data_IF_836450860232
#
_entry.id   IF_836450860232
#
_cell.length_a   1.000
_cell.length_b   1.000
_cell.length_c   1.000
_cell.angle_alpha   90.00
_cell.angle_beta   90.00
_cell.angle_gamma   90.00
#
_symmetry.space_group_name_H-M   'P 1'
#
loop_
_entity.id
_entity.type
_entity.pdbx_description
1 polymer ?
#
# COMPACT_ATOMS: atom_id res chain seq x y z
N UNK A 1 4.11 17.33 -22.94
CA UNK A 1 5.78 17.06 -22.42
C UNK A 1 5.19 15.73 -21.29
N UNK A 2 6.69 15.03 -21.39
CA UNK A 2 6.44 14.17 -20.32
C UNK A 2 6.98 14.90 -19.18
N UNK A 3 6.64 14.48 -17.67
CA UNK A 3 6.97 14.62 -16.55
C UNK A 3 8.10 13.80 -15.56
N UNK A 4 8.61 13.96 -15.84
CA UNK A 4 9.64 12.76 -15.74
C UNK A 4 9.64 13.08 -13.77
N UNK A 5 8.50 12.94 -13.35
CA UNK A 5 8.63 12.85 -11.67
C UNK A 5 9.39 11.69 -10.90
N UNK A 6 9.93 11.43 -10.69
CA UNK A 6 10.34 10.25 -9.85
C UNK A 6 9.94 10.07 -8.49
N UNK A 7 8.68 9.52 -8.48
CA UNK A 7 7.96 9.36 -7.18
C UNK A 7 8.50 8.19 -6.58
N UNK A 8 9.33 8.01 -5.44
CA UNK A 8 9.95 7.42 -4.84
C UNK A 8 9.65 7.04 -3.61
N UNK A 9 8.28 7.66 -3.46
CA UNK A 9 7.41 6.82 -2.13
C UNK A 9 5.97 6.76 -2.12
N UNK A 10 5.58 5.87 -1.67
CA UNK A 10 3.96 6.15 -1.82
C UNK A 10 3.09 5.46 -0.68
N UNK A 11 1.46 6.09 -0.61
CA UNK A 11 1.36 5.41 0.36
C UNK A 11 0.25 4.76 -0.29
N UNK A 12 -0.26 3.41 0.44
CA UNK A 12 -1.16 2.38 -0.69
C UNK A 12 -2.44 2.51 0.47
N UNK A 13 -3.72 2.63 -0.06
CA UNK A 13 -4.92 2.35 0.55
C UNK A 13 -6.11 0.97 -0.15
N UNK A 14 -6.05 0.09 0.60
CA UNK A 14 -7.25 -0.50 -0.16
C UNK A 14 -8.60 -0.89 1.17
N UNK A 15 -9.57 -1.10 -0.34
CA UNK A 15 -10.46 -1.76 0.34
C UNK A 15 -11.71 -2.58 -0.31
N UNK A 16 -11.19 -4.25 0.26
CA UNK A 16 -12.48 -4.97 -0.50
C UNK A 16 -13.38 -5.52 0.15
N UNK A 17 -14.04 -5.24 -1.33
CA UNK A 17 -15.20 -6.20 -0.97
C UNK A 17 -15.20 -7.50 -0.72
N UNK A 18 -16.98 -7.91 0.20
CA UNK A 18 -17.32 -8.98 -0.32
C UNK A 18 -16.64 -9.94 1.04
N UNK A 19 -15.66 -9.87 1.84
CA UNK A 19 -14.79 -9.92 2.64
C UNK A 19 -15.49 -11.60 3.89
N UNK A 20 -17.20 -11.35 3.37
CA UNK A 20 -17.39 -12.46 4.39
C UNK A 20 -17.77 -13.36 3.70
N UNK A 21 -17.11 -13.41 2.62
CA UNK A 21 -16.75 -14.62 1.74
C UNK A 21 -15.70 -15.24 1.31
N UNK A 22 -15.09 -16.36 1.47
CA UNK A 22 -14.03 -16.83 1.17
C UNK A 22 -13.12 -16.51 0.14
N UNK A 23 -13.52 -16.47 -1.70
CA UNK A 23 -13.37 -16.13 -1.97
C UNK A 23 -12.46 -13.94 -2.13
N UNK A 24 -13.64 -13.43 -1.05
CA UNK A 24 -12.90 -12.16 -0.72
C UNK A 24 -12.22 -12.15 0.30
N UNK A 25 -12.31 -13.02 1.01
CA UNK A 25 -11.15 -13.22 2.23
C UNK A 25 -9.54 -13.99 1.65
N UNK A 26 -9.91 -14.21 0.09
CA UNK A 26 -9.09 -14.90 -0.44
C UNK A 26 -8.16 -13.54 -0.93
N UNK A 27 -8.76 -12.82 -1.64
CA UNK A 27 -8.21 -12.04 -2.03
C UNK A 27 -7.65 -10.33 -1.21
N UNK A 28 -8.27 -10.24 -0.08
CA UNK A 28 -7.59 -9.40 0.86
C UNK A 28 -6.31 -10.27 1.36
N UNK A 29 -6.38 -11.34 1.83
CA UNK A 29 -4.87 -12.34 1.96
C UNK A 29 -3.61 -12.08 0.60
N UNK A 30 -4.14 -11.86 -0.43
CA UNK A 30 -3.07 -11.95 -1.59
C UNK A 30 -2.80 -10.33 -1.67
N UNK A 31 -3.95 -9.39 -1.42
CA UNK A 31 -3.61 -8.17 -1.31
C UNK A 31 -2.67 -7.42 -0.51
N UNK A 32 -2.72 -8.22 0.78
CA UNK A 32 -2.01 -7.85 1.85
C UNK A 32 -0.62 -8.28 1.39
N UNK A 33 -0.47 -9.67 1.26
CA UNK A 33 0.61 -10.35 0.89
C UNK A 33 1.81 -9.63 -0.10
N UNK A 34 0.57 -8.64 -1.13
CA UNK A 34 1.80 -8.30 -2.02
C UNK A 34 1.74 -6.82 -1.47
N UNK A 35 1.07 -6.21 -0.78
CA UNK A 35 1.56 -5.22 -0.13
C UNK A 35 2.66 -4.94 0.73
N UNK A 36 3.14 -6.19 1.34
CA UNK A 36 4.00 -6.38 2.29
C UNK A 36 5.25 -6.44 1.62
N UNK A 37 4.99 -7.08 0.46
CA UNK A 37 6.00 -7.56 -0.07
C UNK A 37 7.03 -6.28 -0.94
N UNK A 38 6.27 -4.58 -1.05
CA UNK A 38 7.05 -3.82 -1.61
C UNK A 38 7.01 -2.33 -0.57
N UNK A 39 6.15 -2.59 0.61
CA UNK A 39 5.47 -1.51 1.45
C UNK A 39 5.91 -2.05 2.80
N UNK A 40 5.64 -1.16 3.93
CA UNK A 40 5.42 -1.99 5.17
C UNK A 40 3.68 -1.16 5.68
N UNK A 41 3.65 -1.82 6.76
CA UNK A 41 2.48 -2.21 6.94
C UNK A 41 2.38 -0.79 8.26
N UNK A 42 1.63 0.18 7.78
CA UNK A 42 1.41 1.38 8.23
C UNK A 42 0.25 0.95 9.28
N UNK A 43 -1.29 0.74 8.71
CA UNK A 43 -2.22 -0.10 9.74
C UNK A 43 -3.49 -0.42 9.01
N UNK A 44 -4.04 -1.32 9.43
CA UNK A 44 -5.20 -1.99 8.93
C UNK A 44 -4.91 -2.18 7.41
N UNK A 45 -5.47 -1.95 6.11
CA UNK A 45 -5.73 -1.50 4.98
C UNK A 45 -4.78 -0.71 4.16
N UNK A 46 -3.55 0.34 5.39
CA UNK A 46 -2.71 1.35 4.70
C UNK A 46 -1.24 0.50 4.66
N UNK A 47 -0.52 0.97 3.81
CA UNK A 47 0.85 0.60 3.91
C UNK A 47 1.45 1.83 2.66
N UNK A 48 2.87 1.83 3.32
CA UNK A 48 3.30 2.79 2.74
C UNK A 48 5.16 2.71 2.70
N UNK A 49 5.82 3.35 2.22
CA UNK A 49 7.21 3.26 1.92
C UNK A 49 8.09 3.60 0.70
N UNK A 50 9.23 3.32 0.83
CA UNK A 50 9.96 3.82 -0.90
C UNK A 50 9.75 2.68 -1.51
N UNK A 51 9.61 3.01 -2.56
CA UNK A 51 9.63 2.23 -4.01
C UNK A 51 9.97 2.84 -5.18
N UNK A 52 10.95 2.20 -5.83
CA UNK A 52 11.30 2.65 -6.91
C UNK A 52 10.38 2.54 -8.20
N UNK A 53 10.51 3.29 -9.11
CA UNK A 53 9.52 3.43 -10.32
C UNK A 53 9.27 1.89 -11.19
N UNK A 54 10.42 1.20 -10.62
CA UNK A 54 10.28 0.14 -11.57
C UNK A 54 9.38 -1.01 -10.84
N UNK A 55 9.36 -0.78 -9.36
CA UNK A 55 9.07 -1.80 -8.49
C UNK A 55 7.32 -0.80 -8.61
N UNK A 56 6.82 -0.07 -8.82
CA UNK A 56 5.80 0.44 -8.87
C UNK A 56 5.17 -0.12 -9.67
N UNK A 57 5.34 -0.36 -10.73
CA UNK A 57 5.14 -1.30 -11.73
C UNK A 57 4.76 -2.36 -11.92
N UNK A 58 5.61 -2.98 -10.81
CA UNK A 58 5.74 -4.21 -10.48
C UNK A 58 4.72 -4.64 -9.69
N UNK A 59 3.85 -3.77 -8.96
CA UNK A 59 3.45 -3.79 -7.75
C UNK A 59 1.85 -3.58 -8.65
N UNK A 60 1.64 -2.80 -8.86
CA UNK A 60 0.50 -2.63 -9.56
C UNK A 60 -0.03 -3.94 -10.83
N UNK A 61 1.07 -4.43 -11.35
CA UNK A 61 0.56 -5.42 -12.35
C UNK A 61 -0.10 -6.37 -11.31
N UNK A 62 0.95 -6.76 -10.00
CA UNK A 62 0.38 -7.77 -9.42
C UNK A 62 -0.95 -7.73 -8.65
N UNK A 63 -1.03 -6.74 -8.09
CA UNK A 63 -1.96 -5.84 -7.12
C UNK A 63 -3.48 -6.34 -8.78
N UNK A 64 -3.26 -5.88 -9.70
CA UNK A 64 -4.15 -6.13 -10.73
C UNK A 64 -4.97 -7.58 -11.19
N UNK A 65 -4.14 -8.62 -10.82
CA UNK A 65 -4.13 -9.97 -10.94
C UNK A 65 -4.89 -10.09 -9.95
N UNK A 66 -4.82 -9.76 -8.96
CA UNK A 66 -5.60 -10.38 -7.69
C UNK A 66 -7.20 -9.58 -7.42
N UNK A 67 -6.99 -8.66 -7.60
CA UNK A 67 -8.44 -7.88 -7.22
C UNK A 67 -9.26 -8.08 -8.10
N UNK A 68 -10.61 -7.44 -7.72
CA UNK A 68 -11.73 -7.80 -8.64
C UNK A 68 -11.84 -6.50 -9.00
N UNK A 69 -11.59 -5.66 -10.20
CA UNK A 69 -11.94 -4.18 -10.18
C UNK A 69 -13.32 -4.01 -10.34
N UNK A 70 -13.97 -4.61 -10.21
CA UNK A 70 -15.78 -3.87 -10.30
C UNK A 70 -16.13 -4.29 -8.82
N UNK A 71 -15.10 -4.66 -7.62
CA UNK A 71 -15.68 -4.59 -6.71
C UNK A 71 -14.66 -3.83 -5.22
N UNK A 72 -13.53 -4.24 -5.57
CA UNK A 72 -12.24 -3.82 -5.00
C UNK A 72 -12.05 -2.15 -5.21
N UNK A 73 -11.15 -1.32 -4.20
CA UNK A 73 -10.67 -0.35 -4.22
C UNK A 73 -9.22 -0.79 -3.80
N UNK A 74 -8.19 -0.29 -4.41
CA UNK A 74 -6.57 0.45 -4.23
C UNK A 74 -6.61 1.38 -4.63
N UNK A 75 -6.18 2.56 -3.71
CA UNK A 75 -5.11 4.02 -4.32
C UNK A 75 -4.49 3.80 -4.27
N UNK A 76 -3.73 4.44 -5.12
CA UNK A 76 -1.65 4.79 -4.69
C UNK A 76 -1.69 6.34 -4.74
N UNK A 77 -1.26 6.74 -3.22
CA UNK A 77 -0.50 8.26 -3.56
C UNK A 77 0.56 7.99 -3.52
N UNK A 78 1.60 9.14 -4.52
CA UNK A 78 2.71 8.95 -4.60
C UNK A 78 3.56 10.29 -4.64
N UNK A 79 4.80 10.42 -4.09
CA UNK A 79 5.59 11.22 -3.53
C UNK A 79 6.81 11.45 -3.91
N UNK A 80 7.23 12.45 -4.25
CA UNK A 80 8.86 12.29 -4.53
C UNK A 80 9.27 11.74 -3.76
N UNK A 81 9.62 12.19 -2.54
CA UNK A 81 10.09 11.26 -1.25
C UNK A 81 9.47 11.74 -0.23
N UNK A 82 9.82 10.79 0.63
CA UNK A 82 9.36 11.14 2.28
C UNK A 82 9.42 12.30 2.88
N UNK A 83 10.55 13.44 2.48
CA UNK A 83 10.98 14.85 2.69
C UNK A 83 9.88 15.70 2.45
N UNK A 84 8.88 15.21 1.93
CA UNK A 84 7.88 16.50 1.19
C UNK A 84 7.03 16.47 2.33
N UNK A 85 6.40 15.32 2.94
CA UNK A 85 5.27 15.64 3.99
C UNK A 85 6.02 15.47 5.69
N UNK A 86 4.68 15.49 6.18
CA UNK A 86 5.41 15.63 7.57
C UNK A 86 4.01 14.67 8.54
N UNK A 87 4.33 13.88 9.34
CA UNK A 87 3.49 12.77 9.40
C UNK A 87 3.26 13.30 11.46
N UNK A 88 2.26 13.04 11.83
CA UNK A 88 1.50 12.81 13.07
C UNK A 88 0.61 11.72 13.40
N UNK A 89 1.10 10.81 14.31
CA UNK A 89 0.18 10.09 14.58
C UNK A 89 -0.47 10.26 16.04
N UNK A 90 -2.00 10.59 16.30
CA UNK A 90 -2.82 10.98 17.41
C UNK A 90 -3.16 9.08 17.93
N UNK A 91 -3.42 8.94 18.86
CA UNK A 91 -4.01 7.48 19.56
C UNK A 91 -2.89 6.38 19.31
N UNK A 92 -3.07 5.83 19.04
CA UNK A 92 -2.41 4.47 19.25
C UNK A 92 -1.72 3.70 18.17
N UNK A 93 -0.82 3.32 18.48
CA UNK A 93 0.38 3.53 17.25
C UNK A 93 0.20 1.72 17.38
N UNK A 94 -0.63 1.09 16.53
CA UNK A 94 -0.53 -0.32 16.48
C UNK A 94 0.61 -0.83 16.40
N UNK A 95 1.72 -0.60 16.35
CA UNK A 95 3.11 -0.73 15.35
C UNK A 95 4.43 -0.47 16.33
N UNK A 96 3.95 0.14 17.77
CA UNK A 96 5.53 0.60 18.13
C UNK A 96 6.58 -0.09 18.11
N UNK A 97 6.70 -1.77 18.51
CA UNK A 97 7.57 -2.51 18.39
C UNK A 97 8.43 -2.51 17.38
N UNK A 98 8.06 -2.36 15.82
CA UNK A 98 8.75 -1.76 14.81
C UNK A 98 9.42 -0.65 14.61
N UNK A 99 8.71 0.51 15.43
CA UNK A 99 9.56 1.53 15.42
C UNK A 99 10.34 1.69 16.28
N UNK A 100 10.34 1.02 17.40
CA UNK A 100 11.79 0.99 18.21
C UNK A 100 12.95 0.38 18.45
N UNK A 101 12.90 -0.47 17.35
CA UNK A 101 13.55 -1.44 16.82
C UNK A 101 14.42 -1.24 15.84
N UNK A 102 13.89 -0.20 15.02
CA UNK A 102 14.49 0.10 13.53
C UNK A 102 15.16 1.35 13.69
#
# INVERSE_FOLDING_TARGET
MSKNYNYNYAFVFYDISDTQSDVGQNRVTKVFKICKKYFKHHQKSVFRGNITPSNQIKFKNEIKKVIDEKLDFVSIIKLQSKAVFEEEIIGVDEKPSESMFL
#
